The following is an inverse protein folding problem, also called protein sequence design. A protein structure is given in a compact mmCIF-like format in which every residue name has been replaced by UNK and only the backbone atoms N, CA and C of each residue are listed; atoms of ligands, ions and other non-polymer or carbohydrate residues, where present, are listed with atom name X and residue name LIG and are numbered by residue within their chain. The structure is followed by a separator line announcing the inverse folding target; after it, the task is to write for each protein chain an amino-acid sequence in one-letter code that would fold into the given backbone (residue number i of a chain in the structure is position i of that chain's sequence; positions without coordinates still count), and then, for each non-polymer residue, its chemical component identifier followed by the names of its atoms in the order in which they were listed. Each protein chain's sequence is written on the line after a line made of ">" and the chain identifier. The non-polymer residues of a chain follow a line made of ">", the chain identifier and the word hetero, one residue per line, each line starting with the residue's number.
data_IF_372457008942
#
_entry.id   IF_372457008942
#
_cell.length_a   1.000
_cell.length_b   1.000
_cell.length_c   1.000
_cell.angle_alpha   90.00
_cell.angle_beta   90.00
_cell.angle_gamma   90.00
#
_symmetry.space_group_name_H-M   'P 1'
#
loop_
_entity.id
_entity.type
_entity.pdbx_description
1 polymer ?
#
# COMPACT_ATOMS: atom_id res chain seq x y z
N UNK A 1 -0.66 12.63 14.52
CA UNK A 1 -0.81 13.67 13.70
C UNK A 1 -1.12 13.71 12.17
N UNK A 2 -2.21 13.51 11.94
CA UNK A 2 -2.38 13.34 10.52
C UNK A 2 -2.22 14.98 10.03
N UNK A 3 -1.20 15.32 9.25
CA UNK A 3 -0.86 16.40 8.94
C UNK A 3 -1.46 17.29 7.61
N UNK A 4 -3.22 17.01 7.77
CA UNK A 4 -4.39 17.58 7.59
C UNK A 4 -4.40 18.85 8.44
N UNK A 5 -4.44 20.01 7.85
CA UNK A 5 -5.55 21.14 8.47
C UNK A 5 -6.78 20.61 8.83
N UNK A 6 -7.00 20.18 10.46
CA UNK A 6 -8.56 20.03 10.47
C UNK A 6 -9.20 20.95 9.91
N UNK A 7 -8.86 22.16 9.55
CA UNK A 7 -9.44 23.37 8.79
C UNK A 7 -10.59 22.51 7.34
N UNK A 8 -9.17 21.82 6.69
CA UNK A 8 -10.01 21.17 5.61
C UNK A 8 -11.30 20.14 5.86
N UNK A 9 -11.56 19.81 7.07
CA UNK A 9 -12.65 18.59 7.22
C UNK A 9 -13.50 19.36 7.65
N UNK A 10 -13.40 21.01 8.40
CA UNK A 10 -14.33 21.73 8.60
C UNK A 10 -15.14 22.35 7.40
N UNK A 11 -14.20 22.80 6.19
CA UNK A 11 -14.15 23.30 4.92
C UNK A 11 -14.54 22.46 3.87
N UNK A 12 -14.53 21.25 4.62
CA UNK A 12 -15.67 20.20 3.19
C UNK A 12 -16.94 20.15 3.29
N UNK A 13 -17.38 20.48 4.59
CA UNK A 13 -19.15 20.06 5.69
C UNK A 13 -19.24 21.77 4.98
N UNK A 14 -18.93 23.17 5.28
CA UNK A 14 -19.32 24.41 4.77
C UNK A 14 -18.72 24.26 3.51
N UNK A 15 -19.86 24.91 2.80
CA UNK A 15 -19.87 25.28 1.30
C UNK A 15 -18.99 26.12 0.59
N UNK A 16 -17.81 26.66 0.93
CA UNK A 16 -16.86 27.30 0.35
C UNK A 16 -16.06 26.44 -0.59
N UNK A 17 -16.66 26.53 -1.98
CA UNK A 17 -16.14 26.16 -3.18
C UNK A 17 -14.20 26.34 -2.79
N UNK A 18 -13.79 25.30 -3.25
CA UNK A 18 -12.55 24.99 -2.65
C UNK A 18 -12.04 25.64 -3.76
N UNK A 19 -11.12 26.65 -4.10
CA UNK A 19 -10.30 27.77 -4.37
C UNK A 19 -9.16 26.73 -4.77
N UNK A 20 -8.63 25.53 -5.52
CA UNK A 20 -7.57 24.94 -5.82
C UNK A 20 -6.59 25.83 -6.52
N UNK A 21 -6.15 26.91 -6.30
CA UNK A 21 -5.22 27.73 -6.38
C UNK A 21 -3.81 26.84 -6.93
N UNK A 22 -4.02 26.70 -8.19
CA UNK A 22 -2.77 25.59 -9.19
C UNK A 22 -1.67 26.63 -9.20
N UNK A 23 -0.84 26.27 -8.68
CA UNK A 23 0.33 26.97 -8.41
C UNK A 23 1.63 25.81 -8.70
N UNK A 24 2.09 26.53 -9.55
CA UNK A 24 3.21 25.18 -10.01
C UNK A 24 4.46 25.63 -8.81
N UNK A 25 4.75 26.76 -8.54
CA UNK A 25 5.90 26.74 -7.51
C UNK A 25 5.72 26.39 -6.20
N UNK A 26 4.54 26.20 -5.71
CA UNK A 26 3.89 26.07 -4.35
C UNK A 26 4.24 24.47 -4.23
N UNK A 27 3.45 23.02 -5.50
CA UNK A 27 3.88 22.31 -5.72
C UNK A 27 5.79 21.89 -5.76
N UNK A 28 6.31 22.28 -5.94
CA UNK A 28 7.69 22.13 -5.70
C UNK A 28 7.92 22.16 -4.26
N UNK A 29 7.63 23.28 -4.22
CA UNK A 29 7.83 23.60 -2.06
C UNK A 29 7.28 22.50 -1.41
N UNK A 30 6.37 22.01 -1.61
CA UNK A 30 5.37 21.55 -0.68
C UNK A 30 5.98 20.26 -0.52
N UNK A 31 6.87 19.19 -1.20
CA UNK A 31 6.97 18.16 -1.42
C UNK A 31 6.01 16.95 -2.09
N UNK A 32 4.46 17.58 -2.37
CA UNK A 32 3.44 16.97 -3.03
C UNK A 32 3.68 16.01 -3.89
N UNK A 33 4.63 16.89 -5.18
CA UNK A 33 5.56 16.67 -6.48
C UNK A 33 6.38 14.85 -5.98
N UNK A 34 7.22 14.73 -4.68
CA UNK A 34 8.12 14.04 -4.98
C UNK A 34 7.15 12.92 -4.09
N UNK A 35 6.19 13.15 -3.56
CA UNK A 35 4.77 12.18 -3.12
C UNK A 35 3.62 11.41 -4.38
N UNK A 36 3.74 12.22 -5.14
CA UNK A 36 3.27 11.61 -6.37
C UNK A 36 4.24 11.09 -7.60
N UNK A 37 5.90 11.60 -7.43
CA UNK A 37 6.57 10.83 -8.01
C UNK A 37 6.97 9.06 -7.22
N UNK A 38 6.82 9.41 -5.94
CA UNK A 38 7.03 8.17 -5.00
C UNK A 38 6.03 7.19 -5.17
N UNK A 39 4.72 7.31 -5.26
CA UNK A 39 3.56 6.27 -5.88
C UNK A 39 3.49 5.90 -6.64
N UNK A 40 3.80 6.56 -8.25
CA UNK A 40 4.17 6.53 -9.60
C UNK A 40 5.48 5.20 -9.37
N UNK A 41 6.44 5.66 -8.80
CA UNK A 41 7.80 4.93 -8.61
C UNK A 41 7.11 3.28 -7.99
N UNK A 42 6.12 3.22 -7.29
CA UNK A 42 5.56 2.36 -6.47
C UNK A 42 4.92 1.81 -7.33
N UNK A 43 3.92 2.09 -7.79
CA UNK A 43 2.90 1.25 -8.78
C UNK A 43 3.41 0.76 -9.95
N UNK A 44 5.21 1.58 -10.57
CA UNK A 44 5.28 0.96 -11.64
C UNK A 44 6.19 -0.25 -11.26
N UNK A 45 6.76 -0.30 -9.81
CA UNK A 45 7.99 -1.49 -9.54
C UNK A 45 6.63 -2.55 -9.18
N UNK A 46 5.86 -2.20 -8.66
CA UNK A 46 4.75 -3.26 -8.51
C UNK A 46 4.16 -4.12 -9.76
N UNK A 47 3.85 -3.34 -10.63
CA UNK A 47 3.39 -3.61 -12.25
C UNK A 47 4.47 -4.46 -12.74
N UNK A 48 5.65 -4.18 -12.60
CA UNK A 48 6.92 -4.67 -13.34
C UNK A 48 7.04 -6.22 -12.64
N UNK A 49 7.18 -6.43 -11.17
CA UNK A 49 7.69 -7.79 -11.03
C UNK A 49 6.95 -8.93 -11.66
N UNK A 50 5.61 -9.16 -11.46
CA UNK A 50 5.22 -10.24 -12.15
C UNK A 50 6.08 -11.07 -13.51
N UNK A 51 6.41 -9.67 -14.19
CA UNK A 51 7.28 -9.87 -15.39
C UNK A 51 8.81 -10.14 -15.12
N UNK A 52 9.41 -9.69 -14.14
CA UNK A 52 10.90 -9.82 -14.01
C UNK A 52 10.72 -11.23 -13.13
N UNK A 53 10.10 -11.25 -12.48
CA UNK A 53 9.50 -12.73 -11.79
C UNK A 53 9.86 -14.27 -12.87
N UNK A 54 9.30 -13.75 -13.95
CA UNK A 54 9.02 -15.02 -14.91
C UNK A 54 10.48 -15.64 -15.66
N UNK A 55 11.99 -14.46 -14.94
CA UNK A 55 13.33 -15.14 -15.91
C UNK A 55 13.93 -15.13 -14.80
N UNK A 56 14.00 -14.62 -13.36
CA UNK A 56 14.84 -14.89 -12.25
C UNK A 56 13.47 -14.85 -10.83
N UNK A 57 14.07 -15.90 -10.08
CA UNK A 57 13.28 -16.08 -8.92
C UNK A 57 13.23 -14.86 -7.79
N UNK A 58 12.08 -14.35 -7.17
CA UNK A 58 11.64 -13.25 -7.13
C UNK A 58 12.52 -12.46 -6.32
N UNK A 59 13.14 -13.30 -5.18
CA UNK A 59 14.05 -12.75 -3.87
C UNK A 59 15.06 -12.37 -4.32
N UNK A 60 15.75 -13.00 -5.03
CA UNK A 60 17.05 -12.54 -6.39
C UNK A 60 16.99 -10.72 -6.60
N UNK A 61 15.89 -10.72 -7.40
CA UNK A 61 15.19 -9.81 -8.05
C UNK A 61 15.29 -8.70 -7.43
N UNK A 62 14.76 -9.00 -6.13
CA UNK A 62 14.65 -8.27 -4.96
C UNK A 62 16.15 -7.84 -4.34
N UNK A 63 16.91 -8.50 -3.66
CA UNK A 63 17.56 -8.63 -3.89
C UNK A 63 18.83 -7.55 -4.38
N UNK A 64 18.66 -7.51 -5.68
CA UNK A 64 19.53 -6.91 -6.83
C UNK A 64 18.73 -5.20 -6.60
N UNK A 65 17.36 -4.97 -5.92
CA UNK A 65 16.86 -4.09 -6.59
C UNK A 65 17.08 -3.22 -5.21
N UNK A 66 17.37 -4.00 -3.87
CA UNK A 66 18.19 -3.14 -2.72
C UNK A 66 19.56 -2.52 -2.65
N UNK A 67 20.26 -3.38 -3.48
CA UNK A 67 21.58 -3.07 -3.68
C UNK A 67 21.75 -1.67 -4.78
N UNK A 68 20.83 -1.70 -5.93
CA UNK A 68 21.01 -0.74 -6.62
C UNK A 68 20.14 0.41 -6.56
N UNK A 69 18.94 0.68 -4.95
CA UNK A 69 18.72 1.61 -4.48
C UNK A 69 19.22 1.77 -3.67
N UNK A 70 19.57 0.77 -2.42
CA UNK A 70 20.75 1.40 -1.46
C UNK A 70 21.99 2.54 -1.80
N UNK A 71 22.67 2.21 -2.75
CA UNK A 71 24.24 2.33 -3.62
C UNK A 71 24.02 3.76 -3.36
N UNK A 72 22.89 4.03 -4.60
CA UNK A 72 22.89 5.74 -4.55
C UNK A 72 22.57 6.47 -3.25
N UNK A 73 21.48 6.18 -2.06
CA UNK A 73 21.27 6.02 -1.47
C UNK A 73 22.35 6.93 -0.02
N UNK A 74 23.27 5.50 -0.23
CA UNK A 74 24.73 5.40 0.54
C UNK A 74 25.51 7.06 0.11
N UNK A 75 25.89 6.70 -1.32
CA UNK A 75 26.63 8.02 -1.77
C UNK A 75 25.90 9.44 -1.75
N UNK A 76 24.45 9.18 -1.61
CA UNK A 76 24.11 10.50 -1.21
C UNK A 76 23.99 11.44 0.02
N UNK A 77 23.94 10.24 0.98
CA UNK A 77 23.65 10.67 2.23
C UNK A 77 25.47 11.16 2.65
N UNK A 78 26.31 10.77 1.91
CA UNK A 78 27.61 10.94 2.16
C UNK A 78 27.95 12.70 1.66
N UNK A 79 26.95 12.39 0.54
CA UNK A 79 27.91 13.77 0.54
C UNK A 79 26.98 14.97 0.60
N UNK A 80 25.63 14.92 0.42
CA UNK A 80 24.74 15.56 1.64
C UNK A 80 24.70 15.94 2.89
N UNK A 81 24.87 15.29 3.98
CA UNK A 81 24.60 15.01 5.47
C UNK A 81 25.54 14.79 6.04
N UNK A 82 26.12 15.54 6.81
CA UNK A 82 26.83 15.52 7.83
C UNK A 82 26.77 15.53 9.25
N UNK A 83 27.40 14.81 9.74
CA UNK A 83 27.65 14.30 10.76
C UNK A 83 26.89 12.82 11.39
N UNK A 84 26.84 12.00 10.61
CA UNK A 84 25.93 10.42 10.34
C UNK A 84 26.51 9.33 11.58
N UNK A 85 27.41 9.25 11.97
CA UNK A 85 28.15 8.95 12.76
C UNK A 85 28.78 9.25 14.36
N UNK A 86 27.86 10.58 14.56
CA UNK A 86 28.09 11.08 15.41
C UNK A 86 26.88 11.23 16.90
N UNK A 87 25.97 10.36 16.54
CA UNK A 87 24.77 10.23 17.61
C UNK A 87 24.44 9.04 17.70
N UNK A 88 24.81 8.18 16.99
CA UNK A 88 24.45 6.44 17.42
C UNK A 88 24.98 5.84 18.17
N UNK A 89 24.00 6.00 19.35
CA UNK A 89 24.43 4.60 20.41
C UNK A 89 24.10 3.66 20.04
N UNK A 90 24.21 2.48 21.23
CA UNK A 90 24.24 1.15 20.80
C UNK A 90 22.70 0.84 20.78
N UNK A 91 21.70 1.35 21.18
CA UNK A 91 20.04 1.25 20.80
C UNK A 91 19.85 1.87 19.58
N UNK A 92 20.20 3.05 19.14
CA UNK A 92 20.11 3.15 17.45
C UNK A 92 20.75 2.45 16.74
N UNK A 93 22.11 1.63 16.72
CA UNK A 93 22.33 0.60 16.44
C UNK A 93 21.40 -1.24 16.48
N UNK A 94 21.07 -0.95 17.50
CA UNK A 94 20.12 -2.01 17.57
C UNK A 94 18.77 -1.72 16.56
N UNK A 95 17.84 -0.78 17.00
CA UNK A 95 17.18 -0.19 16.38
C UNK A 95 17.00 -0.13 14.54
N UNK A 96 17.94 0.51 14.20
CA UNK A 96 18.49 0.11 12.73
C UNK A 96 18.71 -1.19 12.30
N UNK A 97 19.68 -1.85 12.79
CA UNK A 97 19.50 -3.61 12.67
C UNK A 97 18.04 -4.54 13.28
N UNK A 98 17.62 -4.07 13.97
CA UNK A 98 15.85 -4.03 13.64
C UNK A 98 15.09 -3.99 12.56
N UNK A 99 15.81 -3.00 12.35
CA UNK A 99 14.62 -2.36 10.94
C UNK A 99 14.85 -2.46 9.54
N UNK A 100 16.53 -3.12 9.46
CA UNK A 100 17.02 -3.32 8.01
C UNK A 100 16.21 -4.71 8.26
N UNK A 101 16.50 -5.93 8.81
CA UNK A 101 16.15 -7.09 8.93
C UNK A 101 15.17 -7.16 8.42
N UNK A 102 14.37 -6.75 9.75
CA UNK A 102 13.27 -7.43 10.15
C UNK A 102 11.69 -6.37 9.18
N UNK A 103 11.69 -5.00 9.08
CA UNK A 103 11.12 -4.07 8.26
C UNK A 103 11.46 -4.19 6.77
N UNK A 104 12.20 -4.15 6.54
CA UNK A 104 13.00 -4.27 5.03
C UNK A 104 13.62 -5.48 4.83
N UNK A 105 14.54 -6.15 4.95
CA UNK A 105 14.85 -7.68 4.05
C UNK A 105 13.88 -9.01 4.54
N UNK A 106 13.57 -9.13 5.64
CA UNK A 106 12.40 -10.04 5.52
C UNK A 106 11.03 -9.69 4.87
N UNK A 107 10.56 -8.24 5.23
CA UNK A 107 9.28 -8.05 4.77
C UNK A 107 9.08 -7.90 3.32
N UNK A 108 10.08 -6.95 2.49
CA UNK A 108 10.08 -7.11 1.47
C UNK A 108 10.50 -8.31 0.67
N UNK A 109 11.07 -9.41 1.03
CA UNK A 109 11.44 -9.98 0.29
C UNK A 109 10.13 -11.45 0.12
N UNK A 110 9.16 -11.56 1.13
CA UNK A 110 7.90 -11.97 1.31
C UNK A 110 6.98 -11.20 0.60
N UNK A 111 6.66 -9.65 0.66
CA UNK A 111 5.76 -8.94 0.18
C UNK A 111 6.02 -9.32 -1.57
N UNK A 112 7.27 -9.61 -2.20
CA UNK A 112 7.86 -9.60 -3.50
C UNK A 112 7.77 -11.26 -3.95
N UNK A 113 7.92 -12.03 -3.11
CA UNK A 113 7.62 -13.20 -3.58
C UNK A 113 6.15 -13.44 -3.60
N UNK A 114 5.12 -13.24 -2.83
CA UNK A 114 3.82 -13.05 -2.76
C UNK A 114 3.03 -12.53 -3.90
N UNK A 115 4.12 -11.28 -4.55
CA UNK A 115 3.68 -10.76 -5.27
C UNK A 115 3.80 -11.31 -6.48
N UNK A 116 4.91 -12.14 -6.43
CA UNK A 116 5.17 -13.35 -7.97
C UNK A 116 4.51 -14.26 -8.06
N UNK A 117 4.00 -14.92 -6.73
CA UNK A 117 3.03 -15.74 -6.91
C UNK A 117 1.42 -16.25 -7.56
N UNK A 118 0.97 -14.65 -7.79
CA UNK A 118 0.24 -14.38 -9.03
C UNK A 118 -1.53 -14.43 -7.59
N UNK A 119 -1.03 -14.18 -6.34
CA UNK A 119 -2.31 -14.00 -5.90
C UNK A 119 -2.69 -12.62 -5.25
N UNK A 120 -3.01 -12.03 -6.53
CA UNK A 120 -2.99 -10.18 -6.49
C UNK A 120 -4.06 -10.59 -5.25
N UNK A 121 -4.92 -11.25 -5.13
CA UNK A 121 -5.60 -10.64 -3.86
C UNK A 121 -5.60 -10.87 -2.64
N UNK A 122 -4.46 -11.57 -2.15
CA UNK A 122 -3.81 -11.40 -1.07
C UNK A 122 -3.22 -10.55 -0.64
N UNK A 123 -2.30 -9.75 -1.82
CA UNK A 123 -1.00 -9.01 -1.68
C UNK A 123 -2.21 -7.49 -1.37
N UNK A 124 -3.29 -7.44 -2.07
CA UNK A 124 -4.63 -6.08 -2.33
C UNK A 124 -5.01 -6.22 -0.61
N UNK A 125 -5.41 -7.06 -0.49
CA UNK A 125 -5.77 -7.62 1.23
C UNK A 125 -4.99 -6.51 2.11
N UNK A 126 -3.85 -7.48 1.93
CA UNK A 126 -2.48 -7.29 2.99
C UNK A 126 -2.35 -5.88 2.76
N UNK A 127 -1.76 -5.17 1.64
CA UNK A 127 -1.77 -3.67 1.41
C UNK A 127 -3.06 -3.17 2.10
N UNK A 128 -3.88 -3.12 1.88
CA UNK A 128 -5.48 -2.39 2.81
C UNK A 128 -5.19 -3.01 4.22
N UNK A 129 -4.86 -3.73 4.76
CA UNK A 129 -4.58 -3.58 5.90
C UNK A 129 -3.38 -3.30 6.89
N UNK A 130 -2.51 -2.52 6.09
CA UNK A 130 -1.27 -2.04 6.55
C UNK A 130 -1.60 -0.43 7.56
N UNK A 131 -2.32 -0.08 7.32
CA UNK A 131 -3.19 1.22 7.81
C UNK A 131 -3.87 0.85 8.89
N UNK A 132 -4.20 -0.05 8.79
CA UNK A 132 -5.18 -0.84 10.28
C UNK A 132 -3.90 -1.35 11.33
N UNK A 133 -3.05 -2.18 11.06
CA UNK A 133 -1.96 -2.59 11.64
C UNK A 133 -1.41 -1.42 12.22
N UNK A 134 -0.98 -0.77 11.33
CA UNK A 134 0.19 0.96 11.28
C UNK A 134 -0.72 1.04 13.01
N UNK A 135 -2.33 1.77 13.23
CA UNK A 135 -2.52 2.61 13.79
C UNK A 135 -2.89 1.92 15.16
N UNK A 136 -3.26 0.48 14.91
CA UNK A 136 -3.16 -0.48 16.03
C UNK A 136 -2.26 -0.58 17.06
N UNK A 137 -1.05 -1.35 15.95
CA UNK A 137 0.20 -1.34 16.49
C UNK A 137 0.85 0.64 17.13
N UNK A 138 0.54 1.67 16.64
CA UNK A 138 1.01 2.39 17.31
C UNK A 138 0.23 3.04 18.53
N UNK A 139 -1.30 3.05 18.38
CA UNK A 139 -2.06 2.83 20.26
C UNK A 139 -1.48 1.81 21.07
N UNK A 140 -1.25 0.62 20.60
CA UNK A 140 -0.73 -0.54 21.54
C UNK A 140 0.85 -0.01 21.81
N UNK A 141 1.83 0.16 21.17
CA UNK A 141 2.78 0.08 21.57
C UNK A 141 3.85 1.48 21.86
N UNK A 142 2.86 2.46 20.80
CA UNK A 142 3.48 3.77 21.06
C UNK A 142 2.83 4.76 22.13
N UNK A 143 1.76 4.36 22.66
CA UNK A 143 0.67 5.06 23.41
C UNK A 143 -0.04 6.11 22.57
N UNK A 144 -0.57 6.01 21.68
CA UNK A 144 -1.13 7.28 21.02
C UNK A 144 -2.57 7.03 21.01
N UNK A 145 -2.82 8.43 21.72
CA UNK A 145 -4.70 7.93 21.69
C UNK A 145 -5.45 8.43 20.63
N UNK A 146 -5.56 7.51 19.89
CA UNK A 146 -6.39 7.26 18.46
C UNK A 146 -7.77 8.21 18.51
N UNK A 147 -8.34 8.85 17.49
CA UNK A 147 -9.55 9.90 17.73
C UNK A 147 -10.47 9.11 17.12
N UNK A 148 -11.42 9.54 17.42
CA UNK A 148 -12.62 9.07 16.75
C UNK A 148 -12.96 8.89 15.50
N UNK A 149 -12.70 10.11 15.10
CA UNK A 149 -12.27 9.58 13.73
C UNK A 149 -11.01 8.51 12.84
N UNK A 150 -10.31 8.84 13.23
CA UNK A 150 -9.24 7.89 12.71
C UNK A 150 -9.71 5.96 13.02
N UNK A 151 -10.43 5.96 14.60
CA UNK A 151 -10.77 5.08 14.48
C UNK A 151 -12.21 4.25 13.70
N UNK A 152 -13.52 5.36 13.12
CA UNK A 152 -14.20 5.54 11.78
C UNK A 152 -13.19 4.87 10.50
N UNK A 153 -11.97 5.58 10.64
CA UNK A 153 -11.26 5.17 9.08
C UNK A 153 -10.77 3.84 9.40
N UNK A 154 -10.34 3.33 10.39
CA UNK A 154 -10.11 2.05 10.52
C UNK A 154 -11.69 0.59 10.54
N UNK A 155 -12.02 1.36 11.14
CA UNK A 155 -13.36 0.40 10.32
C UNK A 155 -13.97 0.58 9.45
N UNK A 156 -14.18 1.28 8.24
CA UNK A 156 -14.41 1.72 7.22
C UNK A 156 -13.19 0.86 6.37
N UNK A 157 -11.81 0.86 6.41
CA UNK A 157 -11.08 0.20 6.10
C UNK A 157 -10.94 -1.16 5.96
N UNK A 158 -11.76 -1.65 7.24
CA UNK A 158 -11.74 -3.65 7.63
C UNK A 158 -13.10 -3.87 6.79
N UNK A 159 -14.14 -2.48 6.68
CA UNK A 159 -15.44 -3.35 5.87
C UNK A 159 -15.43 -3.27 4.49
N UNK A 160 -14.35 -2.59 3.71
CA UNK A 160 -13.76 -2.71 2.73
C UNK A 160 -13.00 -4.03 1.87
N UNK A 161 -11.95 -4.16 2.43
CA UNK A 161 -11.42 -5.40 2.43
C UNK A 161 -12.13 -6.66 3.03
N UNK A 162 -13.02 -6.81 3.85
CA UNK A 162 -14.02 -7.47 3.74
C UNK A 162 -15.09 -8.18 2.25
N UNK A 163 -15.86 -6.42 1.96
CA UNK A 163 -16.62 -6.81 0.79
C UNK A 163 -15.69 -7.12 -0.47
N UNK A 164 -13.67 -6.40 -0.61
CA UNK A 164 -13.26 -6.75 -1.83
C UNK A 164 -13.20 -8.43 -1.76
N UNK A 165 -12.96 -8.91 -0.41
CA UNK A 165 -12.47 -10.34 -0.23
C UNK A 165 -14.19 -11.36 -0.82
N UNK A 166 -15.01 -11.05 -0.21
CA UNK A 166 -16.22 -11.50 -0.97
C UNK A 166 -16.87 -10.83 -2.44
N UNK A 167 -15.80 -10.60 -3.26
CA UNK A 167 -16.50 -10.09 -4.35
C UNK A 167 -15.66 -11.54 -5.37
N UNK A 168 -14.70 -12.18 -4.94
CA UNK A 168 -14.70 -13.75 -5.42
C UNK A 168 -15.85 -14.63 -5.74
N UNK A 169 -15.80 -14.84 -4.24
CA UNK A 169 -17.45 -15.72 -3.66
C UNK A 169 -18.53 -15.22 -4.40
N UNK A 170 -19.00 -14.03 -4.68
CA UNK A 170 -20.05 -13.15 -5.28
C UNK A 170 -19.86 -13.62 -6.87
N UNK A 171 -19.08 -13.28 -7.52
CA UNK A 171 -18.37 -13.27 -8.57
C UNK A 171 -18.98 -14.76 -9.21
N UNK A 172 -18.28 -15.82 -8.93
CA UNK A 172 -18.68 -17.36 -8.66
C UNK A 172 -20.25 -17.42 -8.72
N UNK A 173 -20.78 -17.13 -7.90
CA UNK A 173 -22.35 -17.22 -7.61
C UNK A 173 -23.01 -16.73 -8.34
N UNK A 174 -22.89 -15.16 -8.88
CA UNK A 174 -23.46 -14.90 -9.86
C UNK A 174 -23.55 -15.91 -11.37
N UNK A 175 -21.86 -15.95 -11.63
CA UNK A 175 -21.50 -16.85 -13.20
C UNK A 175 -22.34 -18.11 -12.71
N UNK A 176 -22.44 -19.07 -11.41
CA UNK A 176 -23.36 -19.60 -11.37
C UNK A 176 -24.52 -19.56 -12.06
N UNK A 177 -25.56 -18.99 -11.19
CA UNK A 177 -27.08 -18.28 -11.46
C UNK A 177 -27.21 -18.10 -12.94
N UNK A 178 -26.14 -17.45 -13.74
CA UNK A 178 -26.22 -17.02 -15.32
C UNK A 178 -25.98 -18.71 -15.67
N UNK A 179 -25.36 -19.42 -15.75
CA UNK A 179 -25.50 -20.40 -16.08
C UNK A 179 -26.41 -21.61 -16.34
N UNK A 180 -27.25 -21.31 -15.04
CA UNK A 180 -28.43 -22.05 -14.98
C UNK A 180 -29.39 -21.86 -15.58
N UNK A 181 -29.76 -20.15 -15.27
CA UNK A 181 -30.45 -19.86 -16.02
C UNK A 181 -30.83 -19.85 -17.42
N UNK A 182 -29.29 -19.93 -18.34
CA UNK A 182 -29.16 -20.15 -19.57
C UNK A 182 -29.60 -21.83 -19.67
N UNK A 183 -29.18 -22.73 -19.04
CA UNK A 183 -29.48 -23.99 -19.43
C UNK A 183 -31.11 -24.31 -19.11
N UNK A 184 -31.82 -23.42 -18.16
CA UNK A 184 -33.25 -23.77 -18.29
C UNK A 184 -33.47 -23.18 -19.45
N UNK A 185 -32.97 -22.11 -20.02
CA UNK A 185 -33.63 -21.19 -21.42
C UNK A 185 -33.50 -22.35 -22.52
N UNK A 186 -32.33 -23.24 -22.44
CA UNK A 186 -32.03 -24.04 -23.83
C UNK A 186 -33.07 -25.29 -23.60
N UNK A 187 -33.42 -25.67 -22.37
CA UNK A 187 -34.73 -27.06 -22.25
C UNK A 187 -35.74 -26.24 -22.59
N UNK A 188 -36.08 -25.28 -22.47
CA UNK A 188 -37.34 -24.94 -22.40
C UNK A 188 -37.14 -24.35 -24.45
N UNK A 189 -36.65 -24.01 -24.74
CA UNK A 189 -36.60 -23.79 -25.85
C UNK A 189 -37.25 -25.23 -27.17
N UNK A 190 -36.12 -26.12 -26.52
CA UNK A 190 -35.93 -27.88 -27.25
C UNK A 190 -37.41 -28.66 -26.51
N UNK A 191 -38.44 -28.29 -25.53
CA UNK A 191 -39.56 -28.88 -25.62
C UNK A 191 -40.64 -27.96 -26.61
N UNK A 192 -40.45 -26.95 -26.97
CA UNK A 192 -41.24 -26.14 -28.08
C UNK A 192 -41.27 -25.97 -29.03
N UNK A 193 -40.44 -27.19 -29.78
CA UNK A 193 -39.77 -27.74 -31.02
C UNK A 193 -40.57 -28.95 -31.37
#
# INVERSE_FOLDING_TARGET
>A
LIGLPQEWFQSLWETHAIAVSFNWQDLFKSGELLMLLASLSMAAGTVCIPYVSRHTDAVVATGWHMILGGLPLFLGSGILESGQWNEINLNGWLALSYATVFGSAISYGIFFYLASKGNLTSLSSLTFLTPVFALTFGNLFLGEVLTPFQWFGVVLTLISIYLINQREIIGRKLQYFVSLNNELKIKFNTVLI
#
